data_IF_725848434787
#
_entry.id   IF_725848434787
#
_cell.length_a   1.000
_cell.length_b   1.000
_cell.length_c   1.000
_cell.angle_alpha   90.00
_cell.angle_beta   90.00
_cell.angle_gamma   90.00
#
_symmetry.space_group_name_H-M   'P 1'
#
loop_
_entity.id
_entity.type
_entity.pdbx_description
1 polymer ?
#
# COMPACT_ATOMS: atom_id res chain seq x y z
N UNK A 1 30.63 13.10 -4.07
CA UNK A 1 29.68 13.63 -3.10
C UNK A 1 29.03 12.80 -2.15
N UNK A 2 29.81 12.39 -1.06
CA UNK A 2 29.26 11.27 -0.05
C UNK A 2 27.86 11.91 0.96
N UNK A 3 27.24 11.30 0.27
CA UNK A 3 25.55 11.86 0.98
C UNK A 3 25.84 10.87 2.43
N UNK A 4 25.72 12.50 3.02
CA UNK A 4 25.76 12.04 4.20
C UNK A 4 24.70 10.88 4.79
N UNK A 5 24.91 9.95 5.32
CA UNK A 5 24.69 8.71 5.64
C UNK A 5 23.68 8.98 7.32
N UNK A 6 23.47 9.86 7.58
CA UNK A 6 22.53 10.23 9.01
C UNK A 6 21.19 9.51 8.46
N UNK A 7 21.17 8.64 9.27
CA UNK A 7 19.06 8.02 9.67
C UNK A 7 18.34 8.47 8.58
N UNK A 8 18.40 7.60 7.75
CA UNK A 8 16.67 6.96 7.65
C UNK A 8 16.22 6.04 8.44
N UNK A 9 15.19 6.64 9.25
CA UNK A 9 14.26 5.36 9.66
C UNK A 9 13.48 4.73 8.54
N UNK A 10 13.03 3.81 9.38
CA UNK A 10 12.09 2.57 8.69
C UNK A 10 10.80 3.47 8.80
N UNK A 11 10.35 4.29 9.56
CA UNK A 11 8.97 5.47 9.20
C UNK A 11 9.39 6.31 7.80
N UNK A 12 10.58 6.81 7.84
CA UNK A 12 10.95 7.58 6.53
C UNK A 12 10.53 6.85 5.32
N UNK A 13 11.00 5.51 5.22
CA UNK A 13 11.30 4.37 4.51
C UNK A 13 9.77 4.36 3.63
N UNK A 14 9.05 3.74 4.80
CA UNK A 14 7.80 3.54 4.48
C UNK A 14 6.94 4.54 4.29
N UNK A 15 7.40 5.71 4.56
CA UNK A 15 6.10 7.16 4.10
C UNK A 15 6.18 7.32 2.95
N UNK A 16 7.73 7.61 1.98
CA UNK A 16 8.18 7.42 0.56
C UNK A 16 7.69 6.47 0.25
N UNK A 17 7.74 5.31 0.52
CA UNK A 17 7.22 3.66 -0.36
C UNK A 17 5.57 4.58 -0.70
N UNK A 18 4.71 4.86 0.55
CA UNK A 18 3.65 4.78 0.66
C UNK A 18 3.23 6.16 -0.24
N UNK A 19 3.87 7.25 -0.54
CA UNK A 19 4.11 8.59 -0.92
C UNK A 19 4.34 7.62 -2.76
N UNK A 20 4.60 7.46 -3.12
CA UNK A 20 5.31 6.89 -4.20
C UNK A 20 3.82 5.80 -4.87
N UNK A 21 3.86 5.26 -3.96
CA UNK A 21 2.38 3.91 -4.60
C UNK A 21 1.12 4.89 -4.90
N UNK A 22 0.96 6.00 -3.70
CA UNK A 22 -0.28 6.71 -4.37
C UNK A 22 0.28 7.72 -5.91
N UNK A 23 1.56 8.21 -5.66
CA UNK A 23 1.67 9.22 -7.16
C UNK A 23 1.26 8.33 -8.44
N UNK A 24 1.58 6.78 -8.53
CA UNK A 24 1.31 5.79 -9.30
C UNK A 24 -0.27 5.93 -10.03
N UNK A 25 -1.27 6.10 -8.77
CA UNK A 25 -2.57 6.20 -9.08
C UNK A 25 -2.79 6.87 -9.23
N UNK A 26 -3.95 6.73 -10.56
CA UNK A 26 -5.25 7.50 -10.78
C UNK A 26 -5.80 8.81 -9.81
N UNK A 27 -5.90 10.13 -9.92
CA UNK A 27 -6.68 10.96 -9.03
C UNK A 27 -7.99 10.11 -8.19
N UNK A 28 -8.72 9.46 -9.07
CA UNK A 28 -9.41 8.51 -8.57
C UNK A 28 -9.61 7.08 -7.61
N UNK A 29 -8.65 6.53 -7.98
CA UNK A 29 -7.82 5.46 -7.54
C UNK A 29 -7.50 6.17 -6.19
N UNK A 30 -6.64 6.76 -6.19
CA UNK A 30 -5.95 7.41 -5.28
C UNK A 30 -6.90 7.79 -3.94
N UNK A 31 -7.88 8.79 -4.42
CA UNK A 31 -8.95 9.25 -3.31
C UNK A 31 -9.75 7.71 -2.80
N UNK A 32 -9.81 6.75 -3.38
CA UNK A 32 -10.36 5.57 -2.75
C UNK A 32 -9.59 4.66 -1.94
N UNK A 33 -8.06 4.83 -2.24
CA UNK A 33 -7.47 4.28 -1.51
C UNK A 33 -6.57 5.32 -0.34
N UNK A 34 -6.84 6.30 -0.15
CA UNK A 34 -6.40 7.72 0.93
C UNK A 34 -7.68 7.48 2.14
N UNK A 35 -9.28 7.24 1.53
CA UNK A 35 -10.34 7.03 2.38
C UNK A 35 -10.07 6.09 2.97
N UNK A 36 -10.27 4.80 2.44
CA UNK A 36 -10.15 3.51 3.06
C UNK A 36 -9.00 2.97 4.24
N UNK A 37 -7.46 3.95 3.96
CA UNK A 37 -6.53 3.86 4.71
C UNK A 37 -7.08 4.72 5.68
N UNK A 38 -7.39 6.05 5.44
CA UNK A 38 -7.62 7.09 6.50
C UNK A 38 -8.89 7.01 7.72
N UNK A 39 -9.73 6.17 7.03
CA UNK A 39 -11.03 6.06 7.90
C UNK A 39 -10.92 4.42 8.83
N UNK A 40 -9.91 3.77 8.69
CA UNK A 40 -9.57 2.60 9.18
C UNK A 40 -9.34 2.32 10.86
N UNK A 41 -8.96 3.81 11.07
CA UNK A 41 -9.10 3.54 13.16
C UNK A 41 -10.44 4.47 13.60
N UNK A 42 -11.12 5.41 12.55
CA UNK A 42 -11.69 6.21 13.12
C UNK A 42 -12.58 6.71 12.12
N UNK A 43 -14.07 7.26 12.06
CA UNK A 43 -14.65 8.54 11.25
C UNK A 43 -13.99 9.57 11.34
N UNK A 44 -13.88 10.02 10.28
CA UNK A 44 -12.87 11.71 9.96
C UNK A 44 -14.16 12.36 9.30
N UNK A 45 -13.80 14.03 8.93
CA UNK A 45 -14.39 14.33 8.30
C UNK A 45 -13.91 14.37 6.95
N UNK A 46 -14.39 14.25 5.77
CA UNK A 46 -13.19 14.29 4.71
C UNK A 46 -12.15 15.57 4.41
N UNK A 47 -12.62 16.94 5.07
CA UNK A 47 -11.54 17.64 5.25
C UNK A 47 -10.23 17.23 6.00
N UNK A 48 -10.59 16.35 6.88
CA UNK A 48 -9.18 16.00 7.93
C UNK A 48 -8.51 15.04 6.45
N UNK A 49 -8.91 14.02 5.95
CA UNK A 49 -8.31 13.05 4.76
C UNK A 49 -8.00 13.80 3.66
N UNK A 50 -8.55 14.81 3.27
CA UNK A 50 -7.59 15.69 2.40
C UNK A 50 -6.23 16.42 2.90
N UNK A 51 -6.38 16.84 4.31
CA UNK A 51 -4.98 17.02 4.90
C UNK A 51 -4.11 16.23 5.18
N UNK A 52 -4.54 14.80 5.62
CA UNK A 52 -3.31 13.56 5.63
C UNK A 52 -2.96 13.47 4.07
N UNK A 53 -4.03 13.90 2.79
CA UNK A 53 -3.71 13.33 1.81
C UNK A 53 -1.71 14.69 1.34
N UNK A 54 -2.12 15.90 1.55
CA UNK A 54 -0.74 17.23 1.45
C UNK A 54 -0.10 16.76 2.41
N UNK A 55 -0.28 16.35 3.76
CA UNK A 55 0.97 16.12 4.71
C UNK A 55 1.68 14.35 3.93
N UNK A 56 1.22 13.21 3.08
CA UNK A 56 2.01 12.76 1.94
C UNK A 56 2.53 13.12 1.46
N UNK A 57 2.16 14.52 0.80
CA UNK A 57 2.28 15.44 -0.46
C UNK A 57 1.60 14.57 -1.99
N UNK A 58 0.26 14.51 -1.63
CA UNK A 58 -0.09 13.71 -2.91
C UNK A 58 -1.58 14.36 -2.83
N UNK A 59 -2.33 14.76 -4.33
CA UNK A 59 -3.39 15.19 -3.98
C UNK A 59 -4.91 14.32 -4.37
N UNK A 60 -5.98 14.51 -3.75
CA UNK A 60 -6.73 13.81 -3.81
C UNK A 60 -7.77 14.72 -3.70
N UNK A 61 -8.19 14.99 -5.43
CA UNK A 61 -9.16 16.39 -5.88
C UNK A 61 -10.62 15.51 -5.72
N UNK A 62 -10.65 14.15 -6.15
CA UNK A 62 -11.60 13.30 -6.18
C UNK A 62 -12.91 12.39 -5.06
N UNK A 63 -12.37 12.94 -3.60
CA UNK A 63 -12.84 12.25 -2.69
C UNK A 63 -13.92 12.47 -2.20
N UNK A 64 -14.35 13.69 -2.52
CA UNK A 64 -16.12 13.64 -2.48
C UNK A 64 -17.04 12.43 -3.59
N UNK A 65 -16.08 12.54 -4.46
CA UNK A 65 -16.81 11.80 -5.80
C UNK A 65 -16.92 10.05 -5.29
N UNK A 66 -15.59 10.06 -4.94
CA UNK A 66 -14.95 8.86 -4.31
C UNK A 66 -16.18 8.05 -3.11
N UNK A 67 -15.88 9.09 -2.40
CA UNK A 67 -17.29 8.86 -0.74
C UNK A 67 -18.29 8.20 -1.15
N UNK A 68 -18.72 9.46 -2.28
CA UNK A 68 -20.04 8.71 -2.66
C UNK A 68 -20.29 7.50 -3.34
N UNK A 69 -18.86 7.01 -4.01
CA UNK A 69 -19.29 6.18 -4.41
C UNK A 69 -18.70 5.06 -3.82
N UNK A 70 -17.98 5.33 -2.48
CA UNK A 70 -17.93 3.82 -1.68
C UNK A 70 -19.08 3.91 -0.53
N UNK A 71 -20.44 4.53 -0.61
CA UNK A 71 -21.39 4.84 -0.10
C UNK A 71 -22.44 3.79 -0.79
N UNK A 72 -22.48 4.04 -2.00
CA UNK A 72 -23.41 3.15 -3.28
C UNK A 72 -22.65 1.71 -2.83
N UNK A 73 -21.78 1.37 -3.14
CA UNK A 73 -21.20 0.07 -2.35
C UNK A 73 -21.24 -0.06 -1.28
N UNK A 74 -22.00 0.21 -0.16
CA UNK A 74 -22.61 -0.02 0.86
C UNK A 74 -21.28 -0.37 2.03
N UNK A 75 -19.89 0.17 1.74
CA UNK A 75 -18.42 0.34 2.11
C UNK A 75 -18.60 1.38 2.98
N UNK A 76 -18.97 2.61 2.78
CA UNK A 76 -18.58 3.68 3.41
C UNK A 76 -20.26 3.84 4.26
N UNK A 77 -20.67 5.06 5.38
CA UNK A 77 -21.50 5.48 5.77
C UNK A 77 -21.25 6.83 6.51
N UNK A 78 -22.19 8.21 5.88
CA UNK A 78 -22.08 9.60 6.76
C UNK A 78 -22.94 9.52 8.02
N UNK A 79 -21.79 9.96 8.78
CA UNK A 79 -22.49 10.09 10.42
C UNK A 79 -22.44 11.47 10.90
N UNK A 80 -23.73 12.61 9.90
CA UNK A 80 -23.42 13.89 10.55
C UNK A 80 -22.56 14.27 9.58
N UNK A 81 -21.41 15.15 9.67
CA UNK A 81 -20.11 15.82 9.32
C UNK A 81 -18.89 14.80 8.94
N UNK A 82 -19.38 13.94 9.13
CA UNK A 82 -17.98 12.72 9.63
C UNK A 82 -18.67 11.40 8.24
N UNK A 83 -17.21 10.84 7.59
CA UNK A 83 -17.59 9.93 7.07
C UNK A 83 -17.22 8.42 7.59
N UNK A 84 -17.59 7.43 7.95
CA UNK A 84 -17.18 6.19 8.62
C UNK A 84 -17.02 4.96 7.60
N UNK A 85 -16.31 3.73 7.80
CA UNK A 85 -16.65 2.58 7.42
C UNK A 85 -17.78 1.78 7.53
N UNK A 86 -18.31 1.22 7.07
CA UNK A 86 -19.38 -0.20 7.65
C UNK A 86 -18.21 -1.05 7.48
N UNK A 87 -18.83 -2.13 8.39
CA UNK A 87 -18.15 -3.60 8.69
C UNK A 87 -17.22 -4.08 7.76
N UNK A 88 -18.07 -4.18 6.35
CA UNK A 88 -17.65 -3.86 4.87
C UNK A 88 -16.22 -3.74 4.78
N UNK A 89 -16.62 -2.61 4.80
CA UNK A 89 -15.50 -1.46 4.52
C UNK A 89 -14.41 -1.45 5.46
N UNK A 90 -14.43 -1.72 6.73
CA UNK A 90 -13.55 -1.80 7.53
C UNK A 90 -12.85 -2.93 7.38
N UNK A 91 -13.28 -4.39 7.04
CA UNK A 91 -12.43 -5.40 6.86
C UNK A 91 -11.61 -5.36 5.58
N UNK A 92 -12.00 -4.41 4.45
CA UNK A 92 -11.01 -4.57 3.55
C UNK A 92 -10.19 -3.49 3.56
N UNK A 93 -10.14 -2.24 4.58
CA UNK A 93 -9.31 -1.53 4.99
C UNK A 93 -8.46 -2.23 5.52
N UNK A 94 -8.80 -3.00 6.79
CA UNK A 94 -7.74 -3.64 7.59
C UNK A 94 -6.82 -4.21 6.91
N UNK A 95 -7.40 -4.80 5.83
CA UNK A 95 -6.55 -5.91 4.72
C UNK A 95 -5.14 -5.11 4.50
N UNK A 96 -5.73 -4.12 4.10
CA UNK A 96 -4.59 -2.97 3.50
C UNK A 96 -3.26 -2.26 4.20
N UNK A 97 -4.12 -2.12 5.75
CA UNK A 97 -3.24 -1.97 7.01
C UNK A 97 -2.18 -2.77 7.43
N UNK A 98 -2.95 -4.09 7.32
CA UNK A 98 -2.06 -5.60 7.39
C UNK A 98 -0.74 -5.66 6.92
N UNK A 99 -1.20 -5.22 5.17
CA UNK A 99 -0.07 -5.38 4.20
C UNK A 99 1.14 -4.12 4.97
N UNK A 100 0.80 -2.85 5.17
CA UNK A 100 1.29 -1.51 5.29
C UNK A 100 2.39 -2.06 7.02
N UNK A 101 1.87 -2.68 7.80
CA UNK A 101 2.47 -3.45 9.02
C UNK A 101 3.15 -4.26 8.77
N UNK A 102 3.22 -4.99 7.98
CA UNK A 102 4.22 -6.53 7.49
C UNK A 102 5.24 -5.74 6.50
N UNK A 103 5.14 -4.72 5.55
CA UNK A 103 6.20 -3.95 5.22
C UNK A 103 6.88 -3.21 5.94
N UNK A 104 6.45 -2.44 6.73
CA UNK A 104 7.19 -1.94 8.35
C UNK A 104 8.06 -2.36 8.66
N UNK A 105 7.16 -3.64 9.33
CA UNK A 105 8.28 -4.49 9.98
C UNK A 105 9.13 -5.28 9.05
N UNK A 106 8.89 -5.57 7.96
CA UNK A 106 10.10 -5.71 6.95
C UNK A 106 11.30 -4.70 7.12
N UNK A 107 10.60 -3.54 6.48
CA UNK A 107 11.92 -2.41 6.49
C UNK A 107 12.50 -2.11 7.66
N UNK A 108 12.31 -2.56 9.25
CA UNK A 108 12.50 -2.45 10.09
C UNK A 108 13.39 -3.59 10.45
N UNK A 109 13.20 -5.00 10.60
CA UNK A 109 14.10 -6.02 10.36
C UNK A 109 15.08 -5.40 9.35
N UNK A 110 15.13 -5.47 7.94
CA UNK A 110 16.22 -4.86 7.24
C UNK A 110 17.14 -4.31 8.15
N UNK A 111 16.61 -2.87 8.52
CA UNK A 111 17.29 -1.82 8.77
C UNK A 111 18.15 -2.30 10.08
N UNK A 112 17.63 -3.41 10.87
CA UNK A 112 18.61 -4.07 12.45
C UNK A 112 19.48 -5.10 11.70
N UNK A 113 19.10 -5.57 10.46
CA UNK A 113 20.41 -7.01 9.96
C UNK A 113 19.92 -7.72 10.39
N UNK A 114 18.08 -8.27 10.79
CA UNK A 114 18.02 -9.07 11.43
C UNK A 114 17.05 -10.23 10.18
N UNK A 115 17.02 -9.28 9.02
CA UNK A 115 16.02 -9.81 7.99
C UNK A 115 17.11 -11.03 7.55
N UNK A 116 16.08 -12.57 7.12
CA UNK A 116 16.56 -13.29 5.93
C UNK A 116 16.05 -13.08 4.66
N UNK A 117 16.81 -13.79 3.94
CA UNK A 117 16.47 -13.70 2.21
C UNK A 117 15.34 -14.48 1.93
N UNK A 118 14.70 -15.32 2.64
CA UNK A 118 13.25 -16.00 2.90
C UNK A 118 12.19 -14.51 2.64
N UNK A 119 12.61 -13.61 4.34
CA UNK A 119 11.67 -12.64 4.70
C UNK A 119 11.79 -11.78 3.62
N UNK A 120 12.51 -11.59 2.44
CA UNK A 120 12.54 -10.71 0.85
C UNK A 120 11.51 -11.29 0.33
N UNK A 121 11.48 -12.49 0.13
CA UNK A 121 10.93 -13.20 -0.70
C UNK A 121 9.28 -13.68 -0.36
N UNK A 122 9.28 -13.77 0.56
CA UNK A 122 7.89 -13.80 1.05
C UNK A 122 7.26 -12.88 0.92
N UNK A 123 7.37 -11.17 1.18
CA UNK A 123 7.33 -10.13 0.82
C UNK A 123 6.77 -9.54 -0.93
N UNK A 124 8.10 -10.22 -1.92
CA UNK A 124 7.80 -10.14 -3.02
C UNK A 124 6.45 -11.15 -3.29
N UNK A 125 6.09 -12.14 -2.80
CA UNK A 125 4.91 -13.26 -3.01
C UNK A 125 4.01 -12.62 -2.39
N UNK A 126 3.91 -11.42 -1.38
CA UNK A 126 2.94 -10.64 -0.65
C UNK A 126 2.47 -9.98 -1.85
N UNK A 127 2.81 -9.42 -2.60
CA UNK A 127 2.20 -8.64 -3.99
C UNK A 127 1.10 -9.24 -4.91
N UNK A 128 2.15 -10.29 -4.92
CA UNK A 128 1.16 -11.64 -6.03
C UNK A 128 -0.19 -12.35 -5.22
N UNK A 129 0.28 -12.43 -4.20
CA UNK A 129 -0.86 -13.00 -3.24
C UNK A 129 -1.77 -12.16 -3.13
N UNK A 130 -1.79 -10.74 -3.11
CA UNK A 130 -2.71 -10.26 -3.51
C UNK A 130 -4.21 -9.73 -4.73
N UNK A 131 -3.13 -10.59 -5.55
CA UNK A 131 -4.08 -10.59 -6.91
C UNK A 131 -4.56 -11.59 -6.83
N UNK A 132 -4.25 -13.11 -6.10
CA UNK A 132 -5.33 -13.93 -5.56
C UNK A 132 -6.33 -13.59 -4.84
N UNK A 133 -6.12 -12.60 -4.03
CA UNK A 133 -7.34 -11.96 -3.10
C UNK A 133 -8.35 -11.13 -4.20
N UNK A 134 -7.79 -10.29 -5.23
CA UNK A 134 -8.12 -9.67 -5.88
C UNK A 134 -9.31 -10.91 -7.03
N UNK A 135 -8.78 -12.21 -7.04
CA UNK A 135 -9.57 -12.79 -7.57
C UNK A 135 -10.37 -13.13 -6.93
N UNK A 136 -10.56 -13.47 -5.60
CA UNK A 136 -11.66 -13.87 -4.60
C UNK A 136 -12.42 -13.15 -4.53
N UNK A 137 -12.38 -12.05 -4.26
CA UNK A 137 -13.04 -10.71 -4.16
C UNK A 137 -13.62 -10.65 -4.80
N UNK A 138 -13.35 -10.34 -6.51
CA UNK A 138 -14.44 -11.01 -7.83
C UNK A 138 -15.50 -11.82 -7.56
N UNK A 139 -15.31 -13.17 -6.83
CA UNK A 139 -16.02 -14.22 -6.13
C UNK A 139 -17.00 -13.79 -5.47
N UNK A 140 -16.46 -12.55 -4.51
CA UNK A 140 -17.69 -11.85 -3.73
C UNK A 140 -18.21 -10.83 -4.35
N UNK A 141 -18.26 -10.45 -5.58
CA UNK A 141 -19.13 -9.34 -6.14
C UNK A 141 -18.42 -8.11 -6.47
N UNK A 142 -17.26 -7.79 -5.16
CA UNK A 142 -17.10 -6.26 -5.84
C UNK A 142 -16.35 -6.03 -6.99
N UNK A 143 -17.28 -4.88 -7.51
CA UNK A 143 -16.31 -4.11 -8.48
C UNK A 143 -14.83 -4.16 -9.29
N UNK A 144 -14.51 -4.73 -10.19
CA UNK A 144 -12.83 -4.18 -10.99
C UNK A 144 -12.27 -2.97 -10.84
N UNK A 145 -13.49 -2.19 -10.31
CA UNK A 145 -13.37 -0.55 -10.20
C UNK A 145 -12.31 -0.66 -8.69
N UNK A 146 -13.01 -0.86 -7.54
CA UNK A 146 -12.49 -1.27 -6.42
C UNK A 146 -11.11 -1.70 -6.15
N UNK A 147 -11.34 -3.08 -6.46
CA UNK A 147 -10.27 -3.68 -6.60
C UNK A 147 -8.85 -3.86 -6.69
N UNK A 148 -8.56 -3.32 -8.59
CA UNK A 148 -7.82 -2.96 -9.25
C UNK A 148 -6.94 -1.58 -8.70
N UNK A 149 -7.15 -0.58 -8.10
CA UNK A 149 -6.72 0.55 -7.55
C UNK A 149 -5.93 -0.10 -5.91
N UNK A 150 -6.39 -0.73 -5.36
CA UNK A 150 -6.05 -1.48 -4.24
C UNK A 150 -4.62 -2.15 -4.13
N UNK A 151 -4.95 -3.24 -5.19
CA UNK A 151 -3.90 -4.37 -5.99
C UNK A 151 -2.86 -3.34 -6.28
N UNK A 152 -2.96 -2.58 -6.66
CA UNK A 152 -1.47 -1.56 -7.85
C UNK A 152 -1.19 -0.75 -6.46
N UNK A 153 -1.95 -0.59 -5.55
CA UNK A 153 -1.52 0.24 -4.22
C UNK A 153 -0.23 -0.49 -3.76
N UNK A 154 -0.57 -1.35 -3.43
CA UNK A 154 -0.02 -2.27 -2.80
C UNK A 154 0.98 -3.18 -3.19
N UNK A 155 0.82 -3.29 -4.72
CA UNK A 155 2.29 -3.88 -5.72
C UNK A 155 3.06 -2.67 -5.48
N UNK A 156 3.01 -1.40 -5.41
CA UNK A 156 3.60 -0.30 -5.87
C UNK A 156 4.13 -0.38 -4.74
N UNK A 157 3.48 -0.22 -3.29
CA UNK A 157 4.35 -0.19 -1.92
C UNK A 157 5.39 -0.72 -1.95
N UNK A 158 4.77 -2.46 -2.04
CA UNK A 158 6.10 -3.28 -1.65
C UNK A 158 7.29 -3.22 -2.74
N UNK A 159 7.24 -2.77 -4.21
CA UNK A 159 8.23 -2.69 -4.87
C UNK A 159 9.10 -1.50 -4.32
N UNK A 160 8.32 -0.17 -4.12
CA UNK A 160 8.74 0.95 -3.62
C UNK A 160 9.16 1.02 -2.52
N UNK A 161 9.50 -0.04 -1.36
CA UNK A 161 10.09 0.08 0.01
C UNK A 161 11.16 -0.90 -0.07
N UNK A 162 11.16 -1.61 -1.28
CA UNK A 162 12.52 -2.78 -1.58
C UNK A 162 13.49 -2.06 -2.38
N UNK A 163 12.81 -1.02 -3.55
CA UNK A 163 13.72 -0.59 -4.47
C UNK A 163 14.57 0.71 -3.63
N UNK A 164 13.79 0.96 -2.65
CA UNK A 164 14.49 1.86 -1.63
C UNK A 164 15.38 1.36 -0.51
N UNK A 165 15.02 0.28 0.06
CA UNK A 165 16.10 -0.69 0.77
C UNK A 165 17.25 -1.33 -0.12
N UNK A 166 17.04 -1.64 -1.44
CA UNK A 166 17.98 -1.68 -2.01
C UNK A 166 19.22 -1.07 -2.34
N UNK A 167 18.74 0.66 -2.47
CA UNK A 167 19.69 1.55 -2.64
C UNK A 167 20.79 1.71 -1.19
N UNK A 168 20.36 0.95 0.04
CA UNK A 168 21.34 0.92 1.02
C UNK A 168 21.86 -0.51 1.43
N UNK A 169 21.29 -1.21 0.61
CA UNK A 169 21.93 -2.97 0.94
C UNK A 169 21.74 -3.37 -0.18
N UNK A 170 23.05 -4.09 -0.98
CA UNK A 170 23.14 -4.81 -2.12
C UNK A 170 22.82 -6.20 -2.07
N UNK A 171 22.67 -6.66 -0.66
CA UNK A 171 22.20 -7.87 -0.63
C UNK A 171 20.71 -8.18 -1.29
N UNK A 172 19.85 -6.88 -1.27
CA UNK A 172 18.59 -7.16 -2.32
C UNK A 172 18.80 -7.21 -3.40
N UNK A 173 19.73 -6.55 -3.83
CA UNK A 173 19.91 -6.25 -5.34
C UNK A 173 19.92 -8.07 -5.93
N UNK A 174 20.90 -8.04 -5.09
CA UNK A 174 21.92 -10.00 -5.57
C UNK A 174 20.49 -10.93 -5.13
N UNK A 175 19.86 -10.38 -3.91
CA UNK A 175 18.34 -11.57 -3.83
C UNK A 175 17.52 -11.44 -4.91
N UNK A 176 17.13 -10.21 -5.72
CA UNK A 176 16.65 -10.14 -6.61
C UNK A 176 16.62 -10.56 -7.97
N UNK A 177 18.31 -10.33 -8.10
CA UNK A 177 18.76 -11.14 -9.07
C UNK A 177 18.71 -12.68 -9.32
N UNK A 178 19.14 -13.31 -8.19
CA UNK A 178 19.35 -14.35 -8.08
C UNK A 178 17.83 -15.12 -8.62
N UNK A 179 16.61 -14.64 -7.98
CA UNK A 179 15.19 -14.60 -8.22
C UNK A 179 14.85 -14.57 -9.81
N UNK A 180 14.96 -13.97 -10.38
CA UNK A 180 14.76 -13.45 -12.10
C UNK A 180 15.59 -14.89 -12.49
N UNK A 181 17.28 -15.28 -12.31
CA UNK A 181 17.70 -16.00 -13.19
C UNK A 181 17.21 -17.77 -12.76
N UNK A 182 16.17 -17.95 -11.18
CA UNK A 182 15.78 -19.02 -11.04
C UNK A 182 14.27 -19.18 -11.71
N UNK A 183 13.61 -18.33 -11.86
CA UNK A 183 12.66 -18.29 -13.06
C UNK A 183 12.64 -18.35 -14.41
N UNK A 184 13.71 -17.62 -14.89
CA UNK A 184 14.24 -17.85 -16.57
C UNK A 184 14.51 -19.61 -16.54
N UNK A 185 14.93 -19.83 -15.39
CA UNK A 185 15.61 -21.45 -16.35
C UNK A 185 14.43 -22.56 -15.72
N UNK A 186 13.49 -21.99 -15.07
CA UNK A 186 12.08 -22.88 -14.74
C UNK A 186 11.26 -22.95 -15.98
N UNK A 187 11.20 -21.48 -16.94
CA UNK A 187 10.29 -21.14 -18.12
C UNK A 187 11.05 -21.86 -19.77
N UNK A 188 12.02 -22.00 -19.05
CA UNK A 188 12.53 -23.07 -20.73
C UNK A 188 13.13 -24.72 -20.51
#
# INVERSE_FOLDING_TARGET
MTVNNKDISAELILERAVRHSLLVLSPHARSLVMLLRSLTDKPKKLNDVILECETLRVRCSRLEEVADYLEELGLLERRGDEVALTEDGSELAASIKDVEHEIADLIKMFLEGLSSDFDIYVHLFTGVASIVGVIEGYALGLPLKLILPIHTYLSCLSASALALLARKNKKIIDILEKMFEEISVQGS
#
